data_IF_835316153909
#
_entry.id   IF_835316153909
#
_cell.length_a   1.000
_cell.length_b   1.000
_cell.length_c   1.000
_cell.angle_alpha   90.00
_cell.angle_beta   90.00
_cell.angle_gamma   90.00
#
_symmetry.space_group_name_H-M   'P 1'
#
loop_
_entity.id
_entity.type
_entity.pdbx_description
1 polymer ?
#
# COMPACT_ATOMS: atom_id res chain seq x y z
N UNK A 1 -20.51 8.62 18.22
CA UNK A 1 -19.60 8.25 16.96
C UNK A 1 -18.50 8.45 16.60
N UNK A 2 -17.39 7.53 16.73
CA UNK A 2 -16.24 8.50 16.50
C UNK A 2 -16.26 8.02 15.17
N UNK A 3 -15.78 9.12 13.76
CA UNK A 3 -15.46 8.53 12.21
C UNK A 3 -14.40 9.55 11.98
N UNK A 4 -13.57 8.82 11.43
CA UNK A 4 -12.85 9.39 10.40
C UNK A 4 -13.48 10.24 9.25
N UNK A 5 -13.59 11.31 9.11
CA UNK A 5 -14.42 12.02 8.14
C UNK A 5 -13.46 11.92 6.46
N UNK A 6 -14.38 11.82 5.23
CA UNK A 6 -13.80 11.44 4.06
C UNK A 6 -12.14 13.07 3.52
N UNK A 7 -12.30 13.74 4.25
CA UNK A 7 -11.19 14.69 4.36
C UNK A 7 -10.25 14.52 5.26
N UNK A 8 -10.46 14.02 6.09
CA UNK A 8 -9.17 13.32 7.40
C UNK A 8 -8.66 12.39 6.23
N UNK A 9 -9.40 11.46 6.43
CA UNK A 9 -8.58 10.10 5.17
C UNK A 9 -7.90 10.55 3.79
N UNK A 10 -8.41 11.26 3.05
CA UNK A 10 -8.08 11.75 1.55
C UNK A 10 -6.48 12.75 2.18
N UNK A 11 -6.38 13.24 3.23
CA UNK A 11 -5.50 13.78 4.20
C UNK A 11 -4.33 12.78 4.25
N UNK A 12 -4.38 11.84 4.71
CA UNK A 12 -3.70 11.19 5.19
C UNK A 12 -3.01 10.52 3.98
N UNK A 13 -4.05 9.54 3.06
CA UNK A 13 -3.89 8.97 1.83
C UNK A 13 -2.68 10.02 1.08
N UNK A 14 -3.26 11.26 0.98
CA UNK A 14 -2.18 12.06 -0.01
C UNK A 14 -0.79 12.55 0.69
N UNK A 15 -0.25 12.24 1.79
CA UNK A 15 0.78 12.57 2.64
C UNK A 15 1.57 10.71 2.23
N UNK A 16 0.76 10.20 2.80
CA UNK A 16 1.10 8.69 2.67
C UNK A 16 1.58 8.64 0.60
N UNK A 17 0.99 9.33 -0.24
CA UNK A 17 1.77 9.01 -1.81
C UNK A 17 2.56 10.18 -1.81
N UNK A 18 3.05 11.22 -1.20
CA UNK A 18 4.16 12.40 -1.32
C UNK A 18 5.17 11.30 -0.67
N UNK A 19 5.24 11.13 0.40
CA UNK A 19 6.33 9.84 0.57
C UNK A 19 6.65 8.99 -0.07
N UNK A 20 5.76 8.06 -0.72
CA UNK A 20 5.99 7.46 -1.72
C UNK A 20 6.51 7.20 -3.20
N UNK A 21 5.74 8.62 -3.68
CA UNK A 21 6.11 9.32 -4.74
C UNK A 21 8.11 9.98 -4.93
N UNK A 22 8.16 10.77 -3.54
CA UNK A 22 9.43 10.97 -3.20
C UNK A 22 10.22 9.74 -3.21
N UNK A 23 10.35 8.80 -2.62
CA UNK A 23 11.00 7.64 -2.67
C UNK A 23 10.93 6.81 -4.14
N UNK A 24 9.85 6.71 -4.89
CA UNK A 24 10.47 6.60 -6.34
C UNK A 24 11.25 7.17 -7.41
N UNK A 25 10.70 8.87 -6.63
CA UNK A 25 11.48 10.10 -7.76
C UNK A 25 13.01 9.77 -7.50
N UNK A 26 13.40 10.53 -5.96
CA UNK A 26 14.86 9.73 -5.41
C UNK A 26 15.53 8.86 -5.97
N UNK A 27 15.41 7.47 -6.11
CA UNK A 27 15.82 6.00 -6.77
C UNK A 27 15.95 6.35 -8.02
N UNK A 28 14.40 7.18 -9.04
CA UNK A 28 14.65 7.15 -10.27
C UNK A 28 15.86 8.06 -10.51
N UNK A 29 16.10 9.29 -9.79
CA UNK A 29 16.70 10.27 -10.45
C UNK A 29 18.21 9.75 -10.32
N UNK A 30 18.60 8.94 -9.61
CA UNK A 30 19.75 8.60 -9.14
C UNK A 30 20.30 7.37 -10.17
N UNK A 31 19.39 6.64 -10.87
CA UNK A 31 19.65 5.91 -11.77
C UNK A 31 19.26 6.53 -13.43
N UNK A 32 19.01 7.54 -13.57
CA UNK A 32 18.71 8.24 -14.88
C UNK A 32 20.15 9.57 -14.57
N UNK A 33 20.69 9.16 -13.61
CA UNK A 33 22.25 10.12 -13.56
C UNK A 33 23.50 9.56 -14.03
N UNK A 34 23.54 8.09 -13.83
CA UNK A 34 23.83 6.84 -14.16
C UNK A 34 24.15 6.47 -15.32
N UNK A 35 22.67 7.07 -16.10
CA UNK A 35 22.56 6.63 -17.81
C UNK A 35 21.52 5.26 -17.85
N UNK A 36 20.92 4.89 -16.65
CA UNK A 36 20.24 3.59 -16.63
C UNK A 36 21.08 2.72 -15.40
N UNK A 37 20.32 1.91 -14.99
CA UNK A 37 20.25 0.63 -13.85
C UNK A 37 21.60 -0.13 -14.43
N UNK A 38 21.74 -0.11 -15.42
CA UNK A 38 22.95 -1.26 -16.57
C UNK A 38 24.02 -0.88 -16.47
N UNK A 39 24.46 0.85 -16.18
CA UNK A 39 25.69 1.31 -16.25
C UNK A 39 26.10 1.58 -14.56
N UNK A 40 25.55 0.97 -13.69
CA UNK A 40 25.34 0.98 -12.18
C UNK A 40 25.83 -0.58 -11.81
N UNK A 41 26.86 -0.35 -10.78
CA UNK A 41 27.57 -1.73 -10.45
C UNK A 41 26.30 -2.36 -9.13
N UNK A 42 26.23 -3.63 -9.77
CA UNK A 42 24.78 -4.28 -8.76
C UNK A 42 24.77 -3.60 -7.00
N UNK A 43 26.22 -3.88 -6.73
CA UNK A 43 25.75 -3.60 -5.51
C UNK A 43 25.66 -2.17 -4.83
N UNK A 44 26.11 -1.03 -5.47
CA UNK A 44 25.87 0.14 -5.21
C UNK A 44 24.43 0.46 -5.80
N UNK A 45 23.61 -0.06 -6.45
CA UNK A 45 22.09 -0.17 -7.10
C UNK A 45 21.43 -0.76 -5.63
N UNK A 46 21.83 -1.96 -5.05
CA UNK A 46 21.01 -2.20 -3.63
C UNK A 46 21.68 -1.46 -2.68
N UNK A 47 22.84 -1.19 -2.78
CA UNK A 47 22.63 -0.23 -1.31
C UNK A 47 22.15 1.21 -1.51
N UNK A 48 22.17 2.27 -2.57
CA UNK A 48 21.48 3.20 -3.13
C UNK A 48 19.85 2.81 -2.74
N UNK A 49 19.45 1.50 -3.11
CA UNK A 49 17.92 1.48 -3.00
C UNK A 49 17.58 0.98 -1.21
N UNK A 50 18.49 0.67 -0.71
CA UNK A 50 18.43 0.20 0.86
C UNK A 50 18.07 1.18 1.05
N UNK A 51 18.98 2.37 0.97
CA UNK A 51 19.01 3.76 1.56
C UNK A 51 18.03 4.53 1.50
N UNK A 52 17.59 4.62 0.23
CA UNK A 52 16.09 5.37 0.33
C UNK A 52 14.53 4.77 0.33
N UNK A 53 14.75 3.17 0.75
CA UNK A 53 13.94 2.29 1.35
C UNK A 53 13.69 2.66 2.57
N UNK A 54 14.95 2.39 3.42
CA UNK A 54 15.16 2.85 4.79
C UNK A 54 14.62 4.79 5.31
N UNK A 55 14.88 5.60 4.41
CA UNK A 55 14.58 6.65 4.82
C UNK A 55 13.19 7.24 4.92
N UNK A 56 12.86 6.49 3.80
CA UNK A 56 11.18 6.91 3.59
C UNK A 56 10.08 5.83 3.97
N UNK A 57 10.60 4.35 4.17
CA UNK A 57 9.68 3.78 5.29
C UNK A 57 10.15 4.53 6.78
N UNK A 58 10.68 4.74 6.99
CA UNK A 58 10.76 5.46 8.51
C UNK A 58 9.43 6.52 8.35
N UNK A 59 9.69 7.30 7.41
CA UNK A 59 8.75 8.34 7.33
C UNK A 59 7.41 7.91 7.02
N UNK A 60 6.88 6.69 6.31
CA UNK A 60 5.85 5.79 6.33
C UNK A 60 5.11 5.94 7.47
N UNK A 61 6.12 4.51 8.33
CA UNK A 61 6.18 4.34 9.70
C UNK A 61 5.14 4.88 10.54
N UNK A 62 6.18 6.29 10.74
CA UNK A 62 5.68 7.51 11.72
C UNK A 62 4.65 7.67 11.66
N UNK A 63 4.36 8.47 9.90
CA UNK A 63 3.34 8.70 9.77
C UNK A 63 2.32 7.95 9.85
N UNK A 64 1.94 6.80 9.81
CA UNK A 64 1.01 5.56 10.08
C UNK A 64 0.77 5.17 11.46
N UNK A 65 1.74 5.43 12.41
CA UNK A 65 1.68 5.31 13.60
C UNK A 65 1.09 6.67 14.33
N UNK A 66 1.34 7.90 13.87
CA UNK A 66 0.54 9.35 13.85
C UNK A 66 -0.83 8.82 13.54
N UNK A 67 -1.44 8.03 12.61
CA UNK A 67 -2.59 7.94 12.61
C UNK A 67 -3.57 6.75 13.23
N UNK A 68 -2.63 5.31 13.77
CA UNK A 68 -3.18 4.71 14.53
C UNK A 68 -3.45 5.55 16.18
N UNK A 69 -2.41 6.47 16.68
CA UNK A 69 -2.86 7.03 18.01
C UNK A 69 -3.82 7.95 17.68
N UNK A 70 -3.86 8.51 16.48
CA UNK A 70 -5.44 9.75 16.35
C UNK A 70 -6.13 8.54 16.39
N UNK A 71 -6.42 7.66 15.48
CA UNK A 71 -7.76 6.68 15.99
C UNK A 71 -7.85 5.98 17.27
N UNK A 72 -7.13 6.17 17.82
CA UNK A 72 -7.02 5.04 19.38
C UNK A 72 -7.72 6.34 20.14
N UNK A 73 -7.17 7.74 20.22
CA UNK A 73 -8.00 8.71 20.71
C UNK A 73 -9.12 9.15 20.62
N UNK A 74 -9.25 9.32 19.42
CA UNK A 74 -10.77 9.49 19.17
C UNK A 74 -11.74 8.57 19.39
N UNK A 75 -11.17 7.01 19.39
CA UNK A 75 -12.30 5.60 20.13
C UNK A 75 -12.23 5.62 21.70
N UNK A 76 -11.36 6.61 22.30
CA UNK A 76 -11.45 5.95 23.43
C UNK A 76 -10.25 5.18 23.79
N UNK A 77 -10.12 4.29 23.25
CA UNK A 77 -9.10 3.27 22.98
C UNK A 77 -8.05 3.85 24.20
N UNK A 78 -7.52 2.66 25.67
CA UNK A 78 -6.76 2.61 26.35
C UNK A 78 -5.70 1.89 25.86
N UNK A 79 -4.70 2.46 24.75
CA UNK A 79 -3.74 1.70 24.28
C UNK A 79 -2.31 2.40 24.37
N UNK A 80 -1.23 1.29 24.33
CA UNK A 80 -0.14 2.28 24.73
C UNK A 80 0.80 2.79 23.16
N UNK A 81 1.30 4.43 22.78
CA UNK A 81 1.54 5.01 21.63
C UNK A 81 2.00 3.83 20.68
N UNK A 82 1.71 4.04 19.46
CA UNK A 82 1.74 3.23 18.23
C UNK A 82 3.12 3.54 18.07
N UNK A 83 3.89 2.26 17.80
CA UNK A 83 5.34 1.83 17.79
C UNK A 83 5.57 1.73 15.88
N UNK A 84 6.28 2.49 15.24
CA UNK A 84 6.98 2.04 13.95
C UNK A 84 7.38 0.92 13.77
N UNK A 85 6.87 0.31 12.60
CA UNK A 85 7.04 -0.97 12.18
C UNK A 85 9.11 -0.39 11.58
N UNK A 86 9.88 -1.36 11.62
CA UNK A 86 10.83 -1.77 10.91
C UNK A 86 10.69 -1.57 9.41
N UNK A 87 11.81 -1.11 8.60
CA UNK A 87 11.73 -0.77 7.19
C UNK A 87 12.16 -2.03 6.56
N UNK A 88 11.86 -2.39 5.32
CA UNK A 88 12.41 -3.40 5.08
C UNK A 88 14.07 -3.74 5.32
N UNK A 89 14.32 -5.16 5.28
CA UNK A 89 15.57 -5.68 5.63
C UNK A 89 16.55 -5.72 4.38
N UNK A 90 17.35 -4.88 4.59
CA UNK A 90 18.54 -5.25 3.43
C UNK A 90 18.58 -6.49 2.25
N UNK A 91 18.29 -8.04 3.17
CA UNK A 91 17.94 -8.88 1.90
C UNK A 91 16.96 -8.80 1.28
N UNK A 92 15.64 -8.44 2.11
CA UNK A 92 14.66 -8.22 1.22
C UNK A 92 14.88 -6.84 0.27
N UNK A 93 15.06 -5.85 0.12
CA UNK A 93 15.66 -4.82 -0.72
C UNK A 93 16.22 -5.65 -2.05
N UNK A 94 17.33 -6.11 -1.62
CA UNK A 94 18.03 -6.76 -2.21
C UNK A 94 17.83 -8.02 -3.78
N UNK A 95 16.52 -8.80 -2.90
CA UNK A 95 15.73 -9.57 -3.27
C UNK A 95 14.68 -8.82 -4.48
N UNK A 96 14.37 -7.74 -4.07
CA UNK A 96 13.63 -6.92 -4.90
C UNK A 96 14.28 -6.59 -5.89
N UNK A 97 14.96 -5.88 -5.58
CA UNK A 97 16.06 -5.31 -7.08
C UNK A 97 16.85 -6.34 -7.91
N UNK A 98 17.38 -7.52 -7.26
CA UNK A 98 17.14 -8.59 -8.19
C UNK A 98 16.59 -9.14 -9.19
N UNK A 99 15.35 -9.61 -8.23
CA UNK A 99 13.83 -10.15 -9.25
C UNK A 99 13.41 -9.06 -10.15
N UNK A 100 13.61 -8.08 -10.00
CA UNK A 100 12.80 -6.65 -10.91
C UNK A 100 13.93 -6.93 -12.00
N UNK A 101 15.17 -6.78 -11.62
CA UNK A 101 16.23 -6.75 -12.94
C UNK A 101 16.07 -7.83 -13.98
N UNK A 102 15.86 -9.47 -13.42
CA UNK A 102 15.89 -10.18 -13.94
C UNK A 102 14.92 -10.67 -14.76
N UNK A 103 13.52 -10.20 -14.39
CA UNK A 103 11.83 -10.49 -15.05
C UNK A 103 12.23 -8.78 -16.26
N UNK A 104 12.30 -7.91 -15.78
CA UNK A 104 12.15 -6.95 -16.50
C UNK A 104 12.89 -5.63 -17.36
N UNK A 105 14.31 -5.75 -16.28
CA UNK A 105 14.96 -4.79 -17.05
C UNK A 105 14.58 -3.19 -16.90
N UNK A 106 13.62 -2.88 -16.01
CA UNK A 106 12.88 -1.50 -16.60
C UNK A 106 13.35 -0.51 -15.02
N UNK A 107 13.84 0.24 -15.68
CA UNK A 107 14.18 1.71 -14.62
C UNK A 107 13.15 2.07 -13.67
N UNK A 108 11.69 1.97 -14.53
CA UNK A 108 10.28 2.41 -13.90
C UNK A 108 10.11 1.25 -13.15
N UNK A 109 10.14 0.43 -13.00
CA UNK A 109 9.99 -0.95 -12.42
C UNK A 109 10.61 -1.11 -11.35
N UNK A 110 11.90 -0.79 -11.42
CA UNK A 110 12.73 -0.52 -10.21
C UNK A 110 12.14 0.92 -9.14
N UNK A 111 12.11 1.79 -9.63
CA UNK A 111 11.46 2.59 -8.60
C UNK A 111 10.20 2.66 -7.95
N UNK A 112 9.43 1.53 -8.91
CA UNK A 112 8.41 1.18 -7.82
C UNK A 112 8.00 0.22 -7.03
N UNK A 113 9.62 -0.78 -7.71
CA UNK A 113 9.62 -2.13 -6.62
C UNK A 113 10.00 -1.66 -5.00
N UNK A 114 11.34 -0.38 -5.11
CA UNK A 114 11.50 0.61 -3.88
C UNK A 114 10.66 1.32 -3.16
N UNK A 115 9.26 2.16 -4.19
CA UNK A 115 8.19 2.77 -3.56
C UNK A 115 7.41 1.53 -2.94
N UNK A 116 7.24 0.79 -3.39
CA UNK A 116 6.19 -0.53 -2.52
C UNK A 116 7.05 -0.78 -1.35
N UNK A 117 8.36 -1.11 -0.99
CA UNK A 117 9.02 -1.60 -0.01
C UNK A 117 8.65 -0.34 1.26
N UNK A 118 8.63 1.23 0.78
CA UNK A 118 7.92 2.23 2.15
C UNK A 118 6.90 2.32 2.77
N UNK A 119 5.92 2.06 1.07
CA UNK A 119 4.47 1.62 1.45
C UNK A 119 4.40 0.59 2.39
N UNK A 120 4.98 -0.34 2.34
CA UNK A 120 5.14 -2.12 3.16
C UNK A 120 5.11 -1.67 4.96
N UNK A 121 6.61 -0.67 4.95
CA UNK A 121 6.60 -0.16 6.43
C UNK A 121 5.54 0.64 7.14
N UNK A 122 5.00 1.54 6.05
CA UNK A 122 3.49 1.82 6.75
C UNK A 122 2.20 1.04 7.09
N UNK A 123 2.02 0.12 6.24
CA UNK A 123 0.94 -0.66 6.46
C UNK A 123 1.40 -1.86 7.59
N UNK A 124 2.84 -2.16 7.76
CA UNK A 124 2.81 -2.72 8.91
C UNK A 124 3.07 -2.36 10.48
N UNK A 125 3.50 -1.27 10.19
CA UNK A 125 2.93 -0.29 11.58
C UNK A 125 1.47 -0.32 12.34
N UNK A 126 0.14 -0.15 11.05
CA UNK A 126 -1.00 -0.43 11.13
C UNK A 126 -1.26 -1.74 11.84
N UNK A 127 -0.50 -3.01 10.79
CA UNK A 127 -1.06 -4.18 11.48
C UNK A 127 -0.46 -4.71 12.46
N UNK A 128 0.85 -4.20 12.81
CA UNK A 128 2.13 -4.44 13.91
C UNK A 128 1.19 -3.96 15.45
N UNK A 129 0.91 -2.75 15.20
CA UNK A 129 -0.24 -1.96 16.68
C UNK A 129 -1.50 -3.05 17.10
N UNK A 130 -1.91 -2.80 15.68
CA UNK A 130 -3.45 -3.84 15.88
C UNK A 130 -3.50 -5.36 16.01
N UNK A 131 -2.60 -5.88 15.97
CA UNK A 131 -1.87 -7.38 16.67
C UNK A 131 -1.60 -7.12 18.18
N UNK A 132 -0.98 -6.29 18.62
CA UNK A 132 -0.85 -6.07 19.87
C UNK A 132 -2.10 -5.76 20.83
N UNK A 133 -2.37 -4.91 19.82
CA UNK A 133 -4.02 -4.42 21.01
C UNK A 133 -5.32 -5.16 20.45
N UNK A 134 -5.06 -6.19 20.46
CA UNK A 134 -6.20 -7.32 19.74
C UNK A 134 -7.12 -7.51 21.34
N UNK A 135 -6.71 -7.06 22.33
CA UNK A 135 -7.84 -7.02 23.72
C UNK A 135 -7.59 -5.80 24.47
N UNK A 136 -8.58 -4.58 23.75
CA UNK A 136 -8.27 -3.35 24.68
C UNK A 136 -9.62 -3.15 25.67
N UNK A 137 -9.57 -2.07 26.21
CA UNK A 137 -10.55 -1.59 26.53
C UNK A 137 -10.71 -0.30 26.05
N UNK A 138 -11.76 -0.25 25.60
CA UNK A 138 -12.71 1.64 25.15
C UNK A 138 -13.75 1.88 25.87
N UNK A 139 -13.41 3.27 26.49
CA UNK A 139 -14.39 4.45 27.20
C UNK A 139 -15.06 4.73 26.13
N UNK A 140 -16.53 4.58 26.81
CA UNK A 140 -17.90 5.27 26.21
C UNK A 140 -18.62 5.95 27.11
N UNK A 141 -18.46 7.22 27.34
CA UNK A 141 -18.67 8.58 28.45
C UNK A 141 -18.39 7.21 29.78
N UNK A 142 -18.99 7.07 30.72
CA UNK A 142 -18.85 6.07 31.86
C UNK A 142 -18.86 4.83 32.28
N UNK A 143 -18.97 4.14 30.98
CA UNK A 143 -19.14 2.46 30.57
C UNK A 143 -17.46 2.18 29.88
N UNK A 144 -16.76 1.37 30.58
CA UNK A 144 -15.89 0.41 29.97
C UNK A 144 -15.90 -0.59 29.14
N UNK A 145 -15.86 -0.69 27.79
CA UNK A 145 -15.96 -2.17 26.84
C UNK A 145 -14.56 -3.04 26.55
N UNK A 146 -14.42 -4.21 27.05
CA UNK A 146 -14.15 -4.64 25.91
C UNK A 146 -13.87 -4.40 24.17
N UNK A 147 -12.89 -3.80 23.88
CA UNK A 147 -12.75 -4.30 22.47
C UNK A 147 -11.20 -4.66 21.80
N UNK A 148 -11.31 -5.18 20.61
CA UNK A 148 -9.79 -5.45 20.68
C UNK A 148 -9.76 -4.32 19.24
N UNK A 149 -8.43 -4.11 18.82
CA UNK A 149 -8.38 -3.68 17.62
C UNK A 149 -9.04 -4.51 16.19
N UNK A 150 -9.34 -3.53 14.85
CA UNK A 150 -9.50 -4.38 13.62
C UNK A 150 -9.36 -3.50 13.07
N UNK A 151 -9.04 -4.27 11.92
CA UNK A 151 -8.46 -3.72 10.88
C UNK A 151 -9.21 -3.80 9.62
N UNK A 152 -9.17 -2.99 8.84
CA UNK A 152 -9.80 -3.01 7.76
C UNK A 152 -8.97 -2.68 6.04
N UNK A 153 -9.05 -2.90 5.11
CA UNK A 153 -8.23 -2.86 4.13
C UNK A 153 -9.32 -1.31 3.00
N UNK A 154 -8.95 -0.15 3.14
CA UNK A 154 -9.50 1.05 2.84
C UNK A 154 -8.86 1.24 0.90
N UNK A 155 -9.84 1.00 0.22
CA UNK A 155 -9.56 1.68 -1.03
C UNK A 155 -9.11 3.32 -1.23
N UNK A 156 -8.48 3.73 -1.88
CA UNK A 156 -8.50 5.00 -2.00
C UNK A 156 -8.37 5.36 -3.64
N UNK A 157 -9.71 5.52 -4.25
CA UNK A 157 -9.02 6.03 -5.35
C UNK A 157 -9.82 4.44 -6.64
N UNK A 158 -9.47 4.49 -7.45
CA UNK A 158 -9.38 3.75 -8.29
C UNK A 158 -8.93 2.27 -7.64
N UNK A 159 -10.35 0.97 -7.55
CA UNK A 159 -10.03 0.39 -6.52
C UNK A 159 -9.60 -1.20 -7.65
N UNK A 160 -8.69 -1.31 -7.59
CA UNK A 160 -7.65 -2.97 -8.48
C UNK A 160 -8.98 -4.32 -7.95
N UNK A 161 -9.01 -5.14 -8.63
CA UNK A 161 -9.79 -6.22 -8.38
C UNK A 161 -9.08 -7.22 -7.34
N UNK A 162 -7.91 -6.63 -6.70
CA UNK A 162 -7.24 -7.45 -5.70
C UNK A 162 -7.67 -6.31 -4.49
N UNK A 163 -7.26 -5.18 -4.55
CA UNK A 163 -7.98 -4.39 -3.22
C UNK A 163 -8.58 -4.46 -3.31
N UNK A 164 -10.09 -4.81 -3.77
CA UNK A 164 -11.59 -4.66 -4.09
C UNK A 164 -11.89 -6.18 -3.35
N UNK A 165 -10.62 -7.41 -3.00
CA UNK A 165 -10.75 -8.77 -2.91
C UNK A 165 -10.75 -8.21 -1.06
N UNK A 166 -9.45 -7.65 -0.47
CA UNK A 166 -9.48 -7.31 0.47
C UNK A 166 -10.47 -6.19 1.47
N UNK A 167 -10.59 -5.28 0.89
CA UNK A 167 -12.09 -4.18 1.14
C UNK A 167 -13.03 -4.95 1.33
N UNK A 168 -13.70 -6.44 0.39
CA UNK A 168 -14.60 -6.90 1.06
C UNK A 168 -14.93 -7.43 2.01
N UNK A 169 -13.89 -7.74 2.65
CA UNK A 169 -13.67 -8.66 4.14
C UNK A 169 -14.22 -7.83 5.10
N UNK A 170 -13.90 -6.21 5.25
CA UNK A 170 -14.62 -5.95 5.59
C UNK A 170 -12.97 -5.36 6.99
N UNK A 171 -13.98 -5.16 8.13
CA UNK A 171 -13.35 -4.99 9.61
C UNK A 171 -13.19 -6.38 10.29
N UNK A 172 -11.68 -6.48 10.20
CA UNK A 172 -11.55 -7.91 10.98
C UNK A 172 -10.40 -7.75 12.28
N UNK A 173 -10.52 -8.39 13.13
CA UNK A 173 -9.13 -9.13 13.97
C UNK A 173 -7.83 -9.40 13.37
N UNK A 174 -6.95 -9.09 13.31
CA UNK A 174 -5.61 -9.43 13.44
C UNK A 174 -5.36 -10.62 13.73
N UNK A 175 -4.95 -11.60 12.92
CA UNK A 175 -4.72 -12.86 13.43
C UNK A 175 -2.87 -12.71 12.87
N UNK A 176 -2.10 -13.58 13.71
CA UNK A 176 -0.72 -13.43 13.12
C UNK A 176 -0.33 -14.02 11.88
N UNK A 177 -0.87 -14.64 11.16
CA UNK A 177 -1.31 -15.47 9.88
C UNK A 177 -0.98 -14.25 9.00
N UNK A 178 -2.06 -13.36 8.76
CA UNK A 178 -2.52 -11.75 8.67
C UNK A 178 -1.67 -10.90 8.89
N UNK A 179 -0.75 -10.48 9.33
CA UNK A 179 0.12 -9.66 9.86
C UNK A 179 1.53 -10.02 8.82
N UNK A 180 1.67 -11.28 8.75
CA UNK A 180 2.80 -11.63 7.75
C UNK A 180 2.28 -11.94 6.35
N UNK A 181 1.11 -12.02 5.92
CA UNK A 181 1.22 -12.53 4.39
C UNK A 181 0.57 -11.06 3.82
N UNK A 182 0.13 -9.71 4.25
CA UNK A 182 -0.61 -9.30 3.15
C UNK A 182 -0.16 -7.87 2.80
N UNK A 183 1.32 -8.06 3.55
CA UNK A 183 2.15 -6.49 2.92
C UNK A 183 2.73 -6.89 1.61
N UNK A 184 2.87 -8.32 1.92
CA UNK A 184 3.95 -8.98 0.63
C UNK A 184 3.11 -8.71 -0.97
N UNK A 185 2.09 -8.46 -0.76
CA UNK A 185 0.76 -8.22 -1.96
C UNK A 185 0.67 -7.09 -2.39
N UNK A 186 0.92 -5.85 -1.68
CA UNK A 186 0.85 -4.58 -2.17
C UNK A 186 1.65 -3.88 -3.45
N UNK A 187 0.55 -3.41 -4.27
CA UNK A 187 1.58 -2.99 -5.70
C UNK A 187 1.75 -1.20 -5.02
N UNK A 188 2.77 -1.47 -6.45
CA UNK A 188 3.56 -0.12 -6.19
C UNK A 188 2.61 1.36 -6.67
N UNK A 189 1.86 1.03 -7.26
CA UNK A 189 0.88 2.08 -7.58
C UNK A 189 -0.47 2.04 -7.53
N UNK A 190 -1.02 0.95 -6.12
CA UNK A 190 -1.56 1.45 -5.13
C UNK A 190 -1.56 2.36 -4.20
N UNK A 191 -2.90 3.35 -3.88
CA UNK A 191 -2.89 3.98 -2.42
C UNK A 191 -4.12 3.55 -1.49
N UNK A 192 -4.15 2.13 -1.58
CA UNK A 192 -5.19 1.48 -0.86
C UNK A 192 -3.93 1.33 0.40
N UNK A 193 -5.09 1.46 1.55
CA UNK A 193 -3.82 0.61 2.38
C UNK A 193 -4.97 0.82 3.63
N UNK A 194 -4.38 -0.49 5.27
CA UNK A 194 -5.19 -0.44 6.69
C UNK A 194 -5.56 0.95 6.84
N UNK A 195 -6.97 0.45 7.60
CA UNK A 195 -7.00 1.46 8.77
C UNK A 195 -7.47 0.61 9.86
N UNK A 196 -7.04 1.15 11.48
CA UNK A 196 -7.75 0.38 12.16
C UNK A 196 -9.03 1.41 12.86
N UNK A 197 -9.68 0.39 13.88
CA UNK A 197 -10.98 0.78 14.82
C UNK A 197 -11.25 0.28 16.12
N UNK A 198 -11.45 0.84 16.81
CA UNK A 198 -11.41 0.62 18.21
C UNK A 198 -12.67 0.06 18.22
N UNK A 199 -13.43 -0.59 18.67
CA UNK A 199 -15.14 -0.68 19.12
C UNK A 199 -15.61 -0.65 17.67
N UNK A 200 -16.87 -0.78 17.34
CA UNK A 200 -18.09 -1.43 16.61
C UNK A 200 -18.28 -0.02 15.71
N UNK A 201 -18.34 0.82 16.44
CA UNK A 201 -19.11 2.14 16.75
C UNK A 201 -17.90 3.21 15.94
N UNK A 202 -16.93 2.79 15.39
CA UNK A 202 -16.12 3.79 14.40
C UNK A 202 -16.52 3.45 12.97
N UNK A 203 -16.33 4.35 12.11
CA UNK A 203 -16.66 4.37 10.96
C UNK A 203 -15.37 5.58 10.36
N UNK A 204 -14.95 5.02 9.21
CA UNK A 204 -14.29 5.61 7.81
C UNK A 204 -15.47 6.39 7.19
N UNK A 205 -15.84 7.35 6.79
CA UNK A 205 -16.75 8.14 6.27
C UNK A 205 -16.20 7.86 4.10
N UNK A 206 -17.37 7.19 3.60
CA UNK A 206 -16.74 6.92 2.44
C UNK A 206 -16.23 5.53 1.90
N UNK A 207 -16.31 4.18 3.59
CA UNK A 207 -16.07 3.46 3.26
C UNK A 207 -17.27 2.49 3.79
N UNK A 208 -18.00 1.56 2.78
CA UNK A 208 -18.85 0.82 3.30
C UNK A 208 -18.05 -0.85 2.95
N UNK A 209 -17.93 -1.36 3.64
CA UNK A 209 -17.34 -3.16 3.35
C UNK A 209 -18.22 -3.94 2.45
N UNK A 210 -20.01 -3.60 2.92
CA UNK A 210 -21.10 -4.43 1.96
C UNK A 210 -21.04 -4.15 0.38
N UNK A 211 -20.36 -3.01 0.16
CA UNK A 211 -20.65 -2.66 -1.32
C UNK A 211 -19.39 -3.26 -2.26
N UNK A 212 -18.10 -3.37 -1.54
CA UNK A 212 -17.20 -3.97 -1.96
C UNK A 212 -17.60 -5.85 -1.86
N UNK A 213 -18.26 -6.27 -0.92
CA UNK A 213 -18.65 -7.68 -0.41
C UNK A 213 -19.40 -7.93 -1.99
N UNK A 214 -20.64 -7.11 -1.96
CA UNK A 214 -21.39 -7.23 -2.97
C UNK A 214 -20.68 -7.34 -4.33
N UNK A 215 -19.78 -6.20 -4.94
CA UNK A 215 -18.91 -6.41 -6.21
C UNK A 215 -18.38 -8.00 -6.19
N UNK A 216 -17.55 -7.93 -5.04
CA UNK A 216 -16.90 -9.22 -4.86
C UNK A 216 -17.58 -10.73 -4.89
N UNK A 217 -18.81 -10.96 -4.48
CA UNK A 217 -19.91 -11.71 -4.82
C UNK A 217 -20.70 -11.90 -5.99
N UNK A 218 -20.45 -10.83 -6.90
CA UNK A 218 -21.05 -10.84 -8.19
C UNK A 218 -19.98 -11.16 -9.45
N UNK A 219 -18.90 -11.48 -9.15
CA UNK A 219 -17.95 -11.54 -9.29
C UNK A 219 -18.17 -13.25 -9.76
N UNK A 220 -17.54 -13.28 -11.62
CA UNK A 220 -17.49 -14.81 -11.87
C UNK A 220 -16.22 -15.44 -11.19
N UNK A 221 -16.74 -16.82 -11.08
CA UNK A 221 -15.70 -17.71 -10.50
C UNK A 221 -15.99 -18.20 -9.03
N UNK A 222 -15.64 -19.21 -8.82
CA UNK A 222 -16.00 -20.48 -7.68
C UNK A 222 -14.69 -20.19 -6.36
N UNK A 223 -13.35 -19.65 -7.21
CA UNK A 223 -12.71 -19.50 -6.00
C UNK A 223 -12.09 -17.95 -6.08
N UNK A 224 -11.56 -17.75 -5.42
CA UNK A 224 -10.99 -16.09 -4.80
C UNK A 224 -9.91 -15.49 -6.33
N UNK A 225 -9.52 -16.60 -6.96
CA UNK A 225 -8.35 -16.52 -7.97
C UNK A 225 -8.95 -16.37 -9.46
N UNK A 226 -9.89 -17.15 -9.64
CA UNK A 226 -11.15 -16.94 -11.08
C UNK A 226 -11.88 -15.80 -10.64
N UNK A 227 -12.35 -15.25 -8.99
CA UNK A 227 -12.94 -14.19 -9.02
C UNK A 227 -11.81 -12.77 -9.65
N UNK A 228 -10.74 -12.49 -9.29
CA UNK A 228 -9.93 -11.42 -9.51
C UNK A 228 -9.45 -11.59 -10.47
N UNK A 229 -9.29 -12.58 -11.33
CA UNK A 229 -9.03 -12.88 -12.90
C UNK A 229 -10.93 -12.61 -13.81
N UNK A 230 -11.93 -12.71 -13.02
CA UNK A 230 -12.77 -12.12 -13.93
C UNK A 230 -13.08 -10.46 -13.38
N UNK A 231 -12.56 -10.12 -12.57
CA UNK A 231 -13.01 -8.64 -12.29
C UNK A 231 -11.58 -7.89 -12.90
N UNK A 232 -10.73 -8.37 -13.21
CA UNK A 232 -9.23 -7.86 -14.44
C UNK A 232 -9.87 -8.04 -15.50
N UNK A 233 -10.62 -8.69 -15.83
CA UNK A 233 -11.11 -9.05 -17.56
C UNK A 233 -12.43 -7.86 -17.67
N UNK A 234 -13.38 -7.70 -16.88
CA UNK A 234 -14.16 -7.21 -17.50
C UNK A 234 -13.92 -5.59 -16.73
N UNK A 235 -12.77 -4.86 -15.48
CA UNK A 235 -11.89 -3.87 -16.04
C UNK A 235 -11.43 -3.76 -17.30
N UNK A 236 -10.50 -4.69 -17.98
CA UNK A 236 -9.47 -4.00 -18.54
C UNK A 236 -10.59 -4.18 -20.36
N UNK A 237 -11.72 -4.73 -20.30
CA UNK A 237 -12.50 -4.69 -21.10
C UNK A 237 -13.26 -3.27 -21.10
N UNK A 238 -13.87 -2.41 -20.00
CA UNK A 238 -14.35 -1.34 -19.90
C UNK A 238 -13.19 -0.11 -20.16
N UNK A 239 -12.07 -0.60 -19.91
CA UNK A 239 -10.61 0.45 -19.93
C UNK A 239 -9.58 0.43 -21.22
N UNK A 240 -10.00 -0.61 -22.30
CA UNK A 240 -9.18 -1.35 -23.03
C UNK A 240 -8.82 -0.10 -24.40
N UNK A 241 -9.59 0.87 -24.53
CA UNK A 241 -9.36 1.76 -25.46
C UNK A 241 -8.34 2.62 -24.91
N UNK A 242 -8.87 2.85 -23.69
CA UNK A 242 -7.33 4.08 -22.74
C UNK A 242 -6.05 3.21 -22.40
N UNK A 243 -5.97 1.78 -21.82
CA UNK A 243 -5.01 1.38 -22.18
C UNK A 243 -3.88 1.22 -23.04
N UNK A 244 -5.28 0.88 -24.23
CA UNK A 244 -4.48 1.08 -25.94
C UNK A 244 -3.59 2.13 -26.37
N UNK A 245 -4.50 3.59 -25.68
CA UNK A 245 -3.91 4.89 -26.14
C UNK A 245 -2.27 4.86 -25.12
N UNK A 246 -2.73 4.90 -24.06
CA UNK A 246 -1.36 4.91 -22.82
C UNK A 246 0.25 3.72 -23.49
N UNK A 247 -0.33 2.59 -24.08
CA UNK A 247 0.90 1.97 -24.56
C UNK A 247 1.38 2.42 -26.12
N UNK A 248 0.38 2.89 -26.97
CA UNK A 248 0.79 3.47 -28.05
C UNK A 248 1.66 5.09 -28.02
N UNK A 249 1.08 5.53 -26.54
CA UNK A 249 2.01 6.48 -26.34
C UNK A 249 3.32 6.23 -25.67
N UNK A 250 3.50 5.10 -24.97
CA UNK A 250 4.56 4.68 -24.22
C UNK A 250 5.38 4.44 -25.51
N UNK A 251 4.87 3.76 -26.37
CA UNK A 251 6.04 2.95 -27.17
C UNK A 251 6.64 4.37 -28.16
N UNK A 252 5.71 5.45 -28.81
CA UNK A 252 6.46 6.25 -29.35
C UNK A 252 7.39 6.73 -28.78
N UNK A 253 6.99 7.19 -27.75
CA UNK A 253 8.36 8.14 -26.25
C UNK A 253 9.61 7.17 -26.52
N UNK A 254 8.96 5.41 -26.43
CA UNK A 254 10.72 5.05 -26.76
C UNK A 254 11.07 4.61 -27.93
N UNK A 255 10.59 5.19 -29.02
CA UNK A 255 11.13 4.84 -30.08
C UNK A 255 11.71 6.14 -30.25
N UNK A 256 11.12 7.57 -30.06
CA UNK A 256 11.76 8.83 -29.99
C UNK A 256 13.25 9.10 -29.68
N UNK A 257 13.36 8.03 -28.24
CA UNK A 257 14.62 8.46 -27.54
C UNK A 257 15.34 7.88 -27.66
N UNK A 258 15.21 6.42 -28.30
CA UNK A 258 15.96 5.17 -29.06
C UNK A 258 16.67 5.69 -30.33
N UNK A 259 16.03 6.91 -31.01
CA UNK A 259 15.97 7.56 -32.44
C UNK A 259 17.45 8.70 -31.87
N UNK A 260 16.89 9.44 -30.60
CA UNK A 260 17.71 10.48 -30.08
C UNK A 260 19.24 10.00 -29.46
N UNK A 261 19.68 8.73 -29.21
CA UNK A 261 20.65 8.02 -28.65
C UNK A 261 21.19 7.38 -29.98
N UNK A 262 20.83 7.13 -30.97
CA UNK A 262 21.43 6.10 -31.87
C UNK A 262 22.29 7.38 -32.63
N UNK A 263 22.09 8.65 -32.83
CA UNK A 263 22.72 9.37 -33.43
C UNK A 263 24.09 9.80 -32.84
#
# INVERSE_FOLDING_TARGET
>A
MATISQAQWKRYIARLRKINDAAAETFRNYVITKGGYANIERQALIDYAYGVATKYGEASAALSAEMYDAVAELSGAMVPAAVPADTAAYSEVAKTVNGIIKQTGSDQVLSQGVSRLVKMAGTDTILLNAHRDQSVTVRSGSKRRHSGAQVAWIPSGETCPFCLTLASKGWQRQTEWAANSHSEHIHANCDCTYMVRFGEKFTVEGYDPNEYKAMYDNAEGKTRDEKINSMRREDYAENKDEINAQKRMAYKTRKEREEEQGD
#
